data_IF_842875183566
#
_entry.id   IF_842875183566
#
_cell.length_a   1.000
_cell.length_b   1.000
_cell.length_c   1.000
_cell.angle_alpha   90.00
_cell.angle_beta   90.00
_cell.angle_gamma   90.00
#
_symmetry.space_group_name_H-M   'P 1'
#
loop_
_entity.id
_entity.type
_entity.pdbx_description
1 polymer ?
#
# COMPACT_ATOMS: atom_id res chain seq x y z
N UNK A 1 8.66 -9.33 4.67
CA UNK A 1 7.25 -9.87 5.53
C UNK A 1 6.25 -8.84 5.24
N UNK A 2 6.38 -7.37 5.48
CA UNK A 2 5.15 -6.61 5.24
C UNK A 2 4.61 -6.52 3.46
N UNK A 3 5.40 -6.95 3.00
CA UNK A 3 4.73 -6.72 1.61
C UNK A 3 4.10 -7.96 0.98
N UNK A 4 4.46 -9.07 1.42
CA UNK A 4 4.19 -10.28 1.58
C UNK A 4 2.99 -10.46 1.41
N UNK A 5 2.90 -10.43 3.09
CA UNK A 5 1.61 -9.62 3.66
C UNK A 5 0.30 -9.28 3.06
N UNK A 6 1.49 -7.63 2.49
CA UNK A 6 -0.33 -6.80 1.66
C UNK A 6 -0.68 -7.03 0.14
N UNK A 7 0.47 -8.12 -0.01
CA UNK A 7 0.59 -8.45 -1.47
C UNK A 7 -0.85 -9.73 -1.60
N UNK A 8 -0.63 -10.71 -0.33
CA UNK A 8 -1.49 -12.07 0.34
C UNK A 8 -2.89 -11.42 0.49
N UNK A 9 -3.07 -10.18 1.18
CA UNK A 9 -4.43 -9.62 1.10
C UNK A 9 -4.81 -9.07 0.05
N UNK A 10 -4.08 -8.66 -0.25
CA UNK A 10 -4.72 -7.97 -2.15
C UNK A 10 -5.28 -9.35 -3.08
N UNK A 11 -4.70 -10.35 -2.82
CA UNK A 11 -4.72 -11.47 -3.58
C UNK A 11 -5.85 -12.15 -3.11
N UNK A 12 -5.99 -12.22 -2.09
CA UNK A 12 -6.55 -13.09 -1.62
C UNK A 12 -8.43 -12.64 -1.17
N UNK A 13 -8.30 -11.41 -0.88
CA UNK A 13 -9.34 -9.82 0.23
C UNK A 13 -9.69 -9.35 -1.46
N UNK A 14 -8.97 -8.99 -2.08
CA UNK A 14 -8.94 -7.84 -2.92
C UNK A 14 -8.49 -6.25 -2.04
N UNK A 15 -8.29 -6.49 -1.47
CA UNK A 15 -8.17 -5.04 -0.84
C UNK A 15 -7.00 -5.21 0.46
N UNK A 16 -6.03 -3.92 0.59
CA UNK A 16 -5.48 -4.11 1.48
C UNK A 16 -5.46 -3.43 2.92
N UNK A 17 -5.38 -3.95 4.07
CA UNK A 17 -5.48 -3.50 5.38
C UNK A 17 -5.01 -2.15 5.89
N UNK A 18 -4.67 -0.79 5.22
CA UNK A 18 -3.71 0.07 5.50
C UNK A 18 -3.30 0.22 7.24
N UNK A 19 -4.21 0.18 7.80
CA UNK A 19 -4.50 0.72 9.57
C UNK A 19 -4.46 -0.79 10.42
N UNK A 20 -4.14 -1.95 9.47
CA UNK A 20 -3.93 -3.15 10.10
C UNK A 20 -2.31 -3.62 10.03
N UNK A 21 -1.86 -3.01 8.42
CA UNK A 21 0.07 -2.88 8.07
C UNK A 21 0.73 -2.04 9.38
N UNK A 22 -0.12 -0.45 9.20
CA UNK A 22 0.33 0.39 9.92
C UNK A 22 0.86 -0.40 11.54
N UNK A 23 0.02 -0.43 12.13
CA UNK A 23 -0.31 -0.94 13.07
C UNK A 23 0.68 -2.19 13.68
N UNK A 24 0.37 -3.52 12.84
CA UNK A 24 1.49 -4.84 12.36
C UNK A 24 3.04 -4.87 12.03
N UNK A 25 3.17 -3.47 11.80
CA UNK A 25 4.72 -3.16 11.21
C UNK A 25 5.39 -1.88 11.67
N UNK A 26 4.55 -1.17 12.58
CA UNK A 26 5.17 0.34 13.40
C UNK A 26 5.11 1.37 12.19
N UNK A 27 4.75 1.29 11.06
CA UNK A 27 5.04 1.88 9.75
C UNK A 27 3.73 3.38 9.63
N UNK A 28 4.22 4.33 9.07
CA UNK A 28 3.55 5.14 8.16
C UNK A 28 2.71 4.55 6.95
N UNK A 29 2.07 3.73 6.57
CA UNK A 29 2.49 3.42 5.33
C UNK A 29 2.17 4.39 3.90
N UNK A 30 1.19 5.81 4.13
CA UNK A 30 1.98 6.82 3.05
C UNK A 30 3.25 6.80 2.83
N UNK A 31 4.32 6.89 3.81
CA UNK A 31 5.24 7.33 3.97
C UNK A 31 6.54 6.40 3.30
N UNK A 32 5.75 4.97 3.71
CA UNK A 32 6.91 3.88 3.58
C UNK A 32 6.37 3.39 1.70
N UNK A 33 5.44 3.40 1.52
CA UNK A 33 4.51 2.88 -0.09
C UNK A 33 4.54 4.12 -0.87
N UNK A 34 5.16 5.82 -0.47
CA UNK A 34 4.46 6.67 -1.28
C UNK A 34 5.27 6.43 -2.58
N UNK A 35 5.95 6.16 -3.02
CA UNK A 35 6.21 5.93 -4.31
C UNK A 35 5.72 4.45 -5.21
N UNK A 36 4.67 3.45 -4.49
CA UNK A 36 3.32 2.79 -4.66
C UNK A 36 2.33 3.38 -5.07
N UNK A 37 2.00 4.25 -4.31
CA UNK A 37 0.65 5.10 -4.21
C UNK A 37 0.76 6.12 -5.51
N UNK A 38 2.14 6.48 -5.79
CA UNK A 38 2.09 7.27 -7.01
C UNK A 38 1.76 6.77 -8.44
N UNK A 39 2.37 5.41 -8.14
CA UNK A 39 2.11 4.66 -9.50
C UNK A 39 0.37 3.48 -9.24
N UNK A 40 -0.08 3.76 -8.00
CA UNK A 40 -1.34 3.38 -7.72
C UNK A 40 -2.53 4.93 -8.10
N UNK A 41 -1.91 5.96 -8.73
CA UNK A 41 -2.68 7.20 -8.72
C UNK A 41 -3.76 6.91 -10.11
N UNK A 42 -2.86 6.51 -11.66
CA UNK A 42 -3.65 6.49 -12.60
C UNK A 42 -4.14 5.17 -12.67
N UNK A 43 -4.53 4.28 -11.76
CA UNK A 43 -4.81 2.95 -11.63
C UNK A 43 -6.33 3.16 -10.83
N UNK A 44 -6.41 4.08 -9.62
CA UNK A 44 -7.44 4.94 -9.14
C UNK A 44 -8.38 5.31 -10.04
N UNK A 45 -7.59 6.47 -10.87
CA UNK A 45 -8.43 7.06 -11.94
C UNK A 45 -8.75 6.46 -12.88
N UNK A 46 -8.50 5.50 -13.34
CA UNK A 46 -9.40 4.25 -14.08
C UNK A 46 -10.35 3.20 -13.11
N UNK A 47 -10.61 3.60 -12.35
CA UNK A 47 -11.56 3.53 -11.07
C UNK A 47 -11.15 1.52 -10.63
N UNK A 48 -9.57 1.59 -10.83
CA UNK A 48 -10.07 0.16 -10.87
C UNK A 48 -8.83 -0.21 -9.43
N UNK A 49 -9.06 0.86 -8.46
CA UNK A 49 -9.20 0.76 -7.16
C UNK A 49 -9.65 1.80 -6.61
N UNK A 50 -9.85 1.93 -5.24
CA UNK A 50 -10.43 2.76 -4.40
C UNK A 50 -9.58 2.97 -3.33
N UNK A 51 -9.22 4.43 -3.04
CA UNK A 51 -8.35 4.47 -1.69
C UNK A 51 -9.97 5.05 -0.45
N UNK A 52 -9.93 4.07 0.76
CA UNK A 52 -10.42 4.70 1.87
C UNK A 52 -9.70 5.01 3.09
N UNK A 53 -9.86 5.62 4.04
CA UNK A 53 -9.36 6.50 5.06
C UNK A 53 -8.26 5.01 5.85
N UNK A 54 -8.92 3.92 5.74
CA UNK A 54 -8.46 2.57 6.85
C UNK A 54 -8.06 1.47 5.53
N UNK A 55 -8.19 1.47 4.54
CA UNK A 55 -7.43 0.83 3.77
C UNK A 55 -8.06 0.90 1.90
N UNK A 56 -7.43 0.27 0.90
CA UNK A 56 -7.35 0.36 0.15
C UNK A 56 -7.79 -0.90 -0.74
N UNK A 57 -9.06 -0.48 -1.78
CA UNK A 57 -9.73 -1.67 -1.92
C UNK A 57 -10.04 -1.78 -3.75
N UNK A 58 -9.67 -2.81 -4.31
CA UNK A 58 -9.95 -3.23 -5.61
C UNK A 58 -11.12 -3.03 -6.26
N UNK A 59 -11.47 -2.81 -7.32
CA UNK A 59 -12.97 -2.28 -7.25
C UNK A 59 -13.37 -3.83 -8.30
N UNK A 60 -14.80 -3.95 -8.83
CA UNK A 60 -14.48 -5.22 -9.46
C UNK A 60 -14.09 -5.28 -10.55
N UNK A 61 -13.59 -4.20 -11.41
CA UNK A 61 -12.61 -4.06 -12.55
C UNK A 61 -11.06 -4.01 -12.06
N UNK A 62 -10.72 -3.54 -11.03
CA UNK A 62 -9.04 -3.72 -10.57
C UNK A 62 -9.10 -5.37 -10.19
N UNK A 63 -9.90 -6.12 -9.87
CA UNK A 63 -9.79 -7.51 -9.24
C UNK A 63 -9.68 -8.55 -10.42
N UNK A 64 -10.08 -8.29 -11.64
CA UNK A 64 -9.47 -8.79 -13.14
C UNK A 64 -7.80 -8.27 -13.12
N UNK A 65 -7.41 -7.35 -12.55
CA UNK A 65 -5.88 -6.77 -12.86
C UNK A 65 -5.28 -7.27 -11.82
N UNK A 66 -4.95 -7.59 -10.57
CA UNK A 66 -5.04 -7.75 -9.32
C UNK A 66 -3.51 -8.07 -9.14
N UNK A 67 -2.91 -9.44 -10.42
CA UNK A 67 -1.13 -9.16 -10.30
C UNK A 67 -0.57 -7.86 -11.18
N UNK A 68 -1.25 -6.60 -11.87
CA UNK A 68 -0.86 -5.58 -12.08
C UNK A 68 -1.43 -4.70 -10.64
N UNK A 69 -1.86 -4.79 -9.84
CA UNK A 69 -2.11 -3.33 -8.44
C UNK A 69 -0.97 -4.31 -8.05
N UNK A 70 -0.47 -5.63 -7.19
CA UNK A 70 0.37 -5.88 -6.65
C UNK A 70 1.74 -5.79 -7.14
N UNK A 71 2.36 -6.07 -8.41
CA UNK A 71 3.62 -5.29 -9.07
C UNK A 71 3.67 -3.93 -8.37
N UNK A 72 2.76 -2.87 -8.45
CA UNK A 72 3.05 -1.25 -8.13
C UNK A 72 3.61 -1.24 -6.30
N UNK A 73 3.19 -2.45 -5.60
CA UNK A 73 3.87 -2.69 -4.04
C UNK A 73 4.68 -3.54 -4.20
N UNK A 74 5.05 -4.20 -5.20
CA UNK A 74 6.38 -5.37 -5.30
C UNK A 74 7.55 -4.84 -5.98
N UNK A 75 7.44 -3.47 -6.68
CA UNK A 75 8.63 -3.09 -7.32
C UNK A 75 9.33 -2.66 -6.54
N UNK A 76 9.02 -1.77 -5.23
CA UNK A 76 9.95 -0.79 -4.74
C UNK A 76 11.17 -1.51 -4.08
N UNK A 77 12.22 -2.07 -4.20
CA UNK A 77 13.00 -2.95 -3.64
C UNK A 77 14.51 -1.63 -3.22
N UNK A 78 14.21 -0.54 -3.48
CA UNK A 78 15.57 0.58 -3.18
C UNK A 78 15.62 1.26 -1.88
N UNK A 79 14.64 1.63 -0.88
CA UNK A 79 14.83 2.26 -0.09
C UNK A 79 14.40 2.71 1.62
N UNK A 80 14.03 0.66 1.94
CA UNK A 80 13.48 1.09 3.19
C UNK A 80 14.60 0.07 3.77
N UNK A 81 15.32 1.69 4.04
CA UNK A 81 16.40 1.60 5.26
C UNK A 81 16.52 2.89 5.71
N UNK A 82 15.51 3.64 6.78
CA UNK A 82 15.85 5.14 7.41
C UNK A 82 14.62 5.31 7.86
N UNK A 83 13.21 4.49 7.86
CA UNK A 83 12.40 5.48 8.58
C UNK A 83 12.39 4.68 10.33
N UNK A 84 12.97 4.89 10.80
CA UNK A 84 12.74 5.71 11.99
C UNK A 84 12.26 6.69 12.26
N UNK A 85 10.87 6.76 12.32
CA UNK A 85 10.44 8.28 12.67
C UNK A 85 10.57 9.22 13.58
N UNK A 86 11.54 10.04 13.29
CA UNK A 86 11.62 10.95 14.29
C UNK A 86 10.69 11.96 14.40
N UNK A 87 10.04 11.90 14.59
CA UNK A 87 8.82 13.04 14.76
C UNK A 87 8.42 13.09 15.83
N UNK A 88 8.58 14.40 16.98
CA UNK A 88 9.10 15.03 18.47
C UNK A 88 9.96 15.10 19.12
N UNK A 89 10.45 16.02 18.94
CA UNK A 89 10.36 17.28 19.90
C UNK A 89 10.71 18.42 19.55
N UNK A 90 10.40 19.62 19.95
CA UNK A 90 10.88 20.52 19.78
C UNK A 90 10.89 21.36 21.34
N UNK A 91 12.12 21.74 21.02
CA UNK A 91 12.68 22.75 21.99
C UNK A 91 13.88 23.62 20.99
#
# INVERSE_FOLDING_TARGET
>A
QLRADLIQALMCQGEIPVRALERRYDIAFDQYFGASLERLRPLEADGLVRREQDRIVATPQGRLLLRNLAMCFDAYLGQASGARPRFSKAI
#
